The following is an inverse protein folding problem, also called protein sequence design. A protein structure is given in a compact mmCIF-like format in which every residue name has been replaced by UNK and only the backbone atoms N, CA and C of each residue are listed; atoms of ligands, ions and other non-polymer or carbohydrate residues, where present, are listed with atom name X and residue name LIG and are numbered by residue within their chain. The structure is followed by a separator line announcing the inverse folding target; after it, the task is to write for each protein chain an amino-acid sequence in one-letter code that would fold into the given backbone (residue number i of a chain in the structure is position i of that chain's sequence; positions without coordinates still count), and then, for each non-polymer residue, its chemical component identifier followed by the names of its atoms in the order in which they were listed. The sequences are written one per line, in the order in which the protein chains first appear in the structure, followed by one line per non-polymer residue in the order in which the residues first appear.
data_IF_402923117820
#
_entry.id   IF_402923117820
#
_cell.length_a   1.000
_cell.length_b   1.000
_cell.length_c   1.000
_cell.angle_alpha   90.00
_cell.angle_beta   90.00
_cell.angle_gamma   90.00
#
_symmetry.space_group_name_H-M   'P 1'
#
loop_
_entity.id
_entity.type
_entity.pdbx_description
1 polymer ?
#
# COMPACT_ATOMS: atom_id res chain seq x y z
N UNK A 1 3.60 12.26 -7.67
CA UNK A 1 2.74 10.61 -6.89
C UNK A 1 3.11 9.95 -8.00
N UNK A 2 3.65 8.24 -7.63
CA UNK A 2 3.42 7.59 -9.14
C UNK A 2 2.61 6.77 -8.11
N UNK A 3 1.53 5.89 -9.15
CA UNK A 3 1.46 4.68 -8.81
C UNK A 3 2.11 3.36 -9.47
N UNK A 4 2.16 2.16 -8.61
CA UNK A 4 2.04 0.91 -9.82
C UNK A 4 1.00 -0.11 -9.41
N UNK A 5 0.74 -0.88 -10.23
CA UNK A 5 -0.19 -1.94 -9.91
C UNK A 5 -0.78 -2.87 -11.00
N UNK A 6 -1.27 -3.60 -11.18
CA UNK A 6 -1.69 -4.67 -12.12
C UNK A 6 -3.17 -5.29 -11.81
N UNK A 7 -3.58 -4.68 -10.90
CA UNK A 7 -5.12 -4.43 -10.25
C UNK A 7 -5.85 -3.46 -9.60
N UNK A 8 -5.47 -2.59 -10.24
CA UNK A 8 -5.73 -0.75 -10.51
C UNK A 8 -7.73 -1.35 -10.45
N UNK A 9 -8.05 -0.51 -9.24
CA UNK A 9 -9.95 -0.55 -9.83
C UNK A 9 -10.73 0.20 -10.99
N UNK A 10 -9.48 0.59 -11.86
CA UNK A 10 -10.35 1.82 -12.92
C UNK A 10 -9.28 0.94 -13.79
N UNK A 11 -9.97 1.42 -15.37
CA UNK A 11 -9.46 1.44 -16.09
C UNK A 11 -9.04 2.70 -16.37
N UNK A 12 -9.82 3.84 -16.37
CA UNK A 12 -9.67 5.20 -17.06
C UNK A 12 -10.13 6.07 -15.85
N UNK A 13 -9.62 5.93 -14.57
CA UNK A 13 -9.40 6.84 -13.56
C UNK A 13 -7.99 6.73 -12.77
N UNK A 14 -7.14 7.68 -12.77
CA UNK A 14 -6.09 7.84 -12.51
C UNK A 14 -6.28 7.83 -10.75
N UNK A 15 -5.47 6.32 -9.97
CA UNK A 15 -5.24 5.91 -8.81
C UNK A 15 -4.57 6.37 -7.89
N UNK A 16 -3.17 7.05 -8.74
CA UNK A 16 -2.24 8.22 -8.30
C UNK A 16 -3.09 9.85 -7.83
N UNK A 17 -4.15 10.03 -8.33
CA UNK A 17 -5.15 11.31 -8.03
C UNK A 17 -5.41 10.97 -6.88
N UNK A 18 -6.55 9.43 -6.52
CA UNK A 18 -7.02 9.23 -5.51
C UNK A 18 -6.47 9.22 -4.25
N UNK A 19 -4.91 8.70 -4.45
CA UNK A 19 -3.61 8.47 -3.09
C UNK A 19 -3.14 10.04 -2.62
N UNK A 20 -3.03 10.53 -3.91
CA UNK A 20 -2.58 12.43 -3.91
C UNK A 20 -3.74 13.11 -3.53
N UNK A 21 -4.35 13.05 -3.21
CA UNK A 21 -5.65 13.16 -2.76
C UNK A 21 -6.08 12.93 -1.28
N UNK A 22 -5.70 11.78 -1.01
CA UNK A 22 -5.46 11.14 0.51
C UNK A 22 -4.21 11.47 1.28
N UNK A 23 -3.55 11.65 0.87
CA UNK A 23 -2.36 12.17 1.37
C UNK A 23 -2.01 13.69 1.25
N UNK A 24 -3.13 14.56 1.00
CA UNK A 24 -3.35 15.92 0.89
C UNK A 24 -2.42 16.54 0.24
N UNK A 25 -1.89 16.30 -0.85
CA UNK A 25 -0.94 16.52 -1.24
C UNK A 25 -1.79 18.13 -2.15
N UNK A 26 -0.75 18.92 -3.08
CA UNK A 26 -1.13 20.17 -3.13
C UNK A 26 -1.45 19.77 -4.90
N UNK A 27 -2.28 20.38 -5.56
CA UNK A 27 -2.14 19.71 -6.89
C UNK A 27 -1.80 19.82 -8.17
N UNK A 28 -1.01 21.29 -7.79
CA UNK A 28 0.17 21.34 -8.65
C UNK A 28 1.48 20.21 -8.67
N UNK A 29 0.85 19.00 -9.09
CA UNK A 29 1.97 17.61 -9.25
C UNK A 29 1.62 17.14 -10.11
N UNK A 30 3.08 16.24 -11.05
CA UNK A 30 2.47 15.51 -12.18
C UNK A 30 2.43 13.47 -11.22
N UNK A 31 1.23 13.33 -11.83
CA UNK A 31 0.79 12.06 -10.98
C UNK A 31 1.11 11.12 -12.55
N UNK A 32 1.19 9.42 -12.27
CA UNK A 32 1.02 8.76 -13.78
C UNK A 32 0.77 7.42 -12.81
N UNK A 33 0.07 6.41 -12.92
CA UNK A 33 0.18 4.93 -12.83
C UNK A 33 0.81 4.47 -13.79
N UNK A 34 1.29 3.09 -13.14
CA UNK A 34 2.01 2.18 -14.19
C UNK A 34 1.33 0.54 -13.95
N UNK A 35 1.29 0.34 -15.00
CA UNK A 35 0.70 -1.18 -14.89
C UNK A 35 1.19 -2.23 -16.02
N UNK A 36 0.86 -3.48 -16.32
CA UNK A 36 0.31 -4.27 -17.17
C UNK A 36 2.05 -5.16 -17.35
N UNK A 37 2.55 -4.83 -15.67
CA UNK A 37 4.01 -6.19 -15.63
C UNK A 37 3.81 -5.77 -13.89
N UNK A 38 4.16 -7.25 -13.30
CA UNK A 38 4.90 -7.51 -11.82
C UNK A 38 5.96 -6.83 -11.63
N UNK A 39 6.72 -6.59 -12.40
CA UNK A 39 8.15 -5.29 -12.40
C UNK A 39 7.98 -4.32 -11.89
N UNK A 40 6.64 -3.98 -12.22
CA UNK A 40 6.48 -2.19 -12.79
C UNK A 40 6.35 -1.69 -11.29
N UNK A 41 6.48 -2.08 -9.95
CA UNK A 41 6.96 -1.06 -8.90
C UNK A 41 8.48 -0.74 -8.48
N UNK A 42 9.25 -1.70 -9.24
CA UNK A 42 10.68 -0.94 -9.25
C UNK A 42 10.88 -0.19 -10.28
N UNK A 43 9.97 -0.43 -11.71
CA UNK A 43 9.99 0.36 -12.86
C UNK A 43 9.43 2.09 -12.45
N UNK A 44 8.46 2.08 -11.64
CA UNK A 44 7.94 3.27 -11.21
C UNK A 44 9.15 4.02 -10.14
N UNK A 45 9.66 3.45 -8.92
CA UNK A 45 10.62 4.00 -8.55
C UNK A 45 11.62 4.40 -9.39
N UNK A 46 12.34 3.79 -10.07
CA UNK A 46 13.72 4.23 -11.19
C UNK A 46 13.10 5.79 -12.07
N UNK A 47 11.67 5.77 -12.42
CA UNK A 47 11.19 6.40 -12.93
C UNK A 47 11.55 7.54 -12.08
N UNK A 48 11.23 7.43 -10.27
CA UNK A 48 11.04 8.76 -10.16
C UNK A 48 12.07 9.18 -9.40
N UNK A 49 13.47 7.67 -9.13
CA UNK A 49 14.75 8.11 -8.98
C UNK A 49 15.94 9.22 -9.82
N UNK A 50 15.37 8.59 -11.61
CA UNK A 50 15.56 9.74 -12.71
C UNK A 50 14.72 11.41 -12.78
N UNK A 51 13.20 11.48 -12.23
CA UNK A 51 12.98 12.50 -12.26
C UNK A 51 13.22 13.37 -11.22
N UNK A 52 14.16 13.12 -9.82
CA UNK A 52 14.59 13.60 -9.25
C UNK A 52 16.30 13.74 -9.02
N UNK A 53 16.57 12.90 -9.92
CA UNK A 53 18.60 13.29 -10.28
C UNK A 53 18.47 14.47 -11.37
N UNK A 54 17.47 14.06 -12.00
CA UNK A 54 16.98 15.67 -13.04
C UNK A 54 17.06 16.48 -12.45
N UNK A 55 16.55 16.73 -11.49
CA UNK A 55 16.15 18.07 -11.05
C UNK A 55 15.10 18.42 -11.13
N UNK A 56 13.94 17.61 -12.25
CA UNK A 56 12.44 17.72 -12.32
C UNK A 56 11.53 17.72 -11.10
N UNK A 57 11.70 17.38 -10.45
CA UNK A 57 10.75 17.04 -8.87
C UNK A 57 12.27 17.08 -7.84
N UNK A 58 11.28 17.43 -6.73
CA UNK A 58 12.15 17.05 -5.95
C UNK A 58 12.41 16.27 -5.20
N UNK A 59 11.06 15.91 -4.52
CA UNK A 59 10.34 14.55 -4.05
C UNK A 59 9.20 13.70 -4.53
N UNK A 60 9.32 12.80 -5.04
CA UNK A 60 8.67 11.40 -4.88
C UNK A 60 7.88 10.76 -4.63
N UNK A 61 6.84 10.59 -3.98
CA UNK A 61 6.70 9.15 -3.89
C UNK A 61 5.73 8.17 -4.97
N UNK A 62 6.18 7.06 -4.26
CA UNK A 62 5.84 5.69 -5.03
C UNK A 62 5.35 4.79 -4.36
N UNK A 63 3.64 4.44 -4.73
CA UNK A 63 3.57 3.33 -4.02
C UNK A 63 2.96 1.99 -4.92
N UNK A 64 3.09 0.92 -4.76
CA UNK A 64 3.28 -0.18 -5.52
C UNK A 64 1.79 -0.54 -4.43
N UNK A 65 0.93 -1.23 -5.44
CA UNK A 65 -0.04 -2.38 -4.71
C UNK A 65 -0.64 -2.89 -5.21
N UNK A 66 -0.78 -4.48 -5.18
CA UNK A 66 -2.00 -5.96 -5.29
C UNK A 66 -2.75 -6.49 -4.90
N UNK A 67 -4.32 -6.46 -5.36
CA UNK A 67 -5.02 -7.94 -4.34
C UNK A 67 -5.07 -8.31 -5.83
N UNK A 68 -4.19 -9.86 -5.77
CA UNK A 68 -4.38 -10.69 -6.98
C UNK A 68 -5.48 -12.05 -6.15
N UNK A 69 -6.19 -12.43 -7.57
CA UNK A 69 -7.16 -13.42 -7.19
C UNK A 69 -6.89 -14.40 -8.08
N UNK A 70 -6.47 -15.39 -7.50
CA UNK A 70 -6.74 -17.02 -8.11
C UNK A 70 -7.82 -17.50 -8.28
N UNK A 71 -7.80 -18.65 -9.25
CA UNK A 71 -9.12 -19.39 -9.32
C UNK A 71 -9.63 -20.43 -8.40
N UNK A 72 -10.78 -20.25 -7.49
CA UNK A 72 -10.75 -21.78 -6.72
C UNK A 72 -10.07 -23.23 -7.31
N UNK A 73 -9.24 -23.45 -6.00
CA UNK A 73 -8.50 -24.69 -6.29
C UNK A 73 -7.33 -24.65 -7.16
N UNK A 74 -6.81 -23.70 -7.59
CA UNK A 74 -5.45 -23.40 -7.95
C UNK A 74 -4.24 -22.89 -7.30
N UNK A 75 -3.17 -23.26 -7.39
CA UNK A 75 -2.40 -22.75 -6.91
C UNK A 75 -1.73 -21.23 -6.27
N UNK A 76 -2.36 -20.31 -7.63
CA UNK A 76 -2.13 -18.83 -7.81
C UNK A 76 -3.42 -18.96 -6.89
N UNK A 77 -4.77 -19.33 -6.35
CA UNK A 77 -5.38 -18.93 -4.88
C UNK A 77 -4.29 -19.46 -3.55
N UNK A 78 -3.59 -20.03 -3.50
CA UNK A 78 -2.82 -20.90 -2.51
C UNK A 78 -1.78 -19.69 -2.12
N UNK A 79 -1.26 -19.10 -2.82
CA UNK A 79 0.02 -18.48 -3.05
C UNK A 79 0.15 -16.88 -3.47
N UNK A 80 -1.14 -16.45 -3.62
CA UNK A 80 -1.01 -15.01 -4.05
C UNK A 80 -1.44 -14.46 -2.51
N UNK A 81 -1.00 -13.20 -2.25
CA UNK A 81 -0.91 -12.32 -1.17
C UNK A 81 -1.61 -11.06 -1.60
N UNK A 82 -1.98 -9.93 -0.96
CA UNK A 82 -2.74 -8.94 -1.13
C UNK A 82 -1.54 -8.07 -0.18
N UNK A 83 -1.02 -6.80 -0.68
CA UNK A 83 -0.18 -6.33 -0.19
C UNK A 83 0.01 -4.60 -0.93
N UNK A 84 1.06 -3.86 0.30
CA UNK A 84 1.22 -2.27 -0.55
C UNK A 84 2.56 -2.05 0.18
N UNK A 85 3.31 -1.31 -0.65
CA UNK A 85 4.49 -0.40 0.34
C UNK A 85 4.74 0.76 -0.79
N UNK A 86 4.66 1.73 0.52
CA UNK A 86 4.96 3.10 -0.60
C UNK A 86 6.48 3.70 0.35
N UNK A 87 6.96 4.73 -1.27
CA UNK A 87 8.44 4.60 -1.04
C UNK A 87 8.57 6.31 -1.21
N UNK A 88 9.13 7.23 -0.52
CA UNK A 88 9.38 8.49 -0.97
C UNK A 88 11.05 8.79 -1.62
N UNK A 89 11.33 9.14 -2.54
CA UNK A 89 12.56 9.60 -3.18
C UNK A 89 12.69 10.90 -3.27
N UNK A 90 13.94 11.47 -2.44
CA UNK A 90 14.17 12.81 -2.37
C UNK A 90 16.13 13.02 -2.34
N UNK A 91 16.31 14.03 -2.40
CA UNK A 91 17.65 14.16 -2.42
C UNK A 91 18.32 14.82 -0.80
N UNK A 92 17.08 14.79 -0.08
CA UNK A 92 17.26 15.28 1.61
C UNK A 92 16.86 14.24 2.55
N UNK A 93 17.88 14.11 3.68
CA UNK A 93 17.79 13.29 4.62
C UNK A 93 17.31 11.83 4.23
N UNK A 94 17.93 11.36 2.92
CA UNK A 94 17.97 10.02 2.68
C UNK A 94 18.76 8.99 3.30
N UNK A 95 17.62 7.56 3.57
CA UNK A 95 17.98 6.46 4.49
C UNK A 95 18.77 5.87 3.76
N UNK A 96 18.85 5.82 2.73
CA UNK A 96 19.04 4.69 1.50
C UNK A 96 19.72 4.92 0.39
N UNK A 97 20.80 5.43 -0.27
CA UNK A 97 20.82 6.16 -1.48
C UNK A 97 20.84 5.25 -2.39
N UNK A 98 20.14 4.95 -3.83
CA UNK A 98 20.50 4.67 -4.90
C UNK A 98 21.66 4.48 -5.98
N UNK A 99 22.65 3.92 -5.84
CA UNK A 99 24.10 3.58 -6.27
C UNK A 99 24.14 3.07 -7.68
N UNK A 100 23.36 1.96 -8.24
CA UNK A 100 22.98 2.14 -9.47
C UNK A 100 21.98 1.32 -9.59
N UNK A 101 21.27 0.63 -10.69
CA UNK A 101 20.12 -0.27 -11.39
C UNK A 101 21.09 -0.62 -12.98
N UNK A 102 20.44 -2.22 -12.76
CA UNK A 102 20.75 -3.04 -13.98
C UNK A 102 19.32 -3.32 -14.47
N UNK A 103 18.61 -3.51 -15.65
CA UNK A 103 17.80 -3.61 -16.00
C UNK A 103 17.68 -4.66 -17.13
N UNK A 104 17.15 -5.66 -17.41
CA UNK A 104 16.88 -6.81 -18.25
C UNK A 104 15.30 -6.73 -19.08
N UNK A 105 14.96 -6.90 -20.04
CA UNK A 105 13.37 -6.52 -20.54
C UNK A 105 13.12 -7.50 -21.42
N UNK A 106 11.87 -8.53 -21.37
CA UNK A 106 11.71 -9.25 -22.39
C UNK A 106 10.43 -10.01 -22.62
N UNK A 107 9.76 -9.83 -23.79
CA UNK A 107 8.43 -10.73 -24.03
C UNK A 107 8.35 -11.59 -23.27
N UNK A 108 8.14 -11.69 -21.99
CA UNK A 108 8.31 -13.68 -21.49
C UNK A 108 6.80 -14.10 -21.13
N UNK A 109 6.21 -14.24 -21.45
CA UNK A 109 4.36 -14.67 -21.38
C UNK A 109 4.37 -16.12 -20.39
N UNK A 110 5.24 -15.27 -18.78
CA UNK A 110 4.42 -16.55 -17.62
C UNK A 110 3.40 -16.33 -16.96
N UNK A 111 2.99 -15.20 -16.87
CA UNK A 111 1.54 -15.23 -16.50
C UNK A 111 0.90 -14.05 -17.46
N UNK A 112 -0.55 -14.13 -17.94
CA UNK A 112 -1.43 -12.97 -18.34
C UNK A 112 -2.53 -12.88 -18.13
N UNK A 113 -3.24 -11.60 -18.10
CA UNK A 113 -5.03 -11.35 -17.63
C UNK A 113 -5.24 -10.28 -18.62
N UNK A 114 -6.12 -10.97 -19.23
CA UNK A 114 -6.89 -10.36 -20.78
C UNK A 114 -8.09 -8.95 -20.24
N UNK A 115 -8.26 -8.25 -21.16
CA UNK A 115 -9.31 -7.54 -20.79
C UNK A 115 -10.61 -7.72 -19.80
N UNK A 116 -10.86 -7.61 -19.08
CA UNK A 116 -12.30 -7.76 -18.67
C UNK A 116 -12.04 -9.08 -17.70
N UNK A 117 -11.08 -9.99 -17.83
CA UNK A 117 -10.89 -10.80 -16.58
C UNK A 117 -10.28 -10.49 -15.33
N UNK A 118 -11.01 -11.73 -14.96
CA UNK A 118 -10.43 -11.60 -13.43
C UNK A 118 -9.42 -12.06 -13.00
N UNK A 119 -9.38 -13.06 -13.12
CA UNK A 119 -8.23 -14.74 -12.99
C UNK A 119 -7.44 -13.87 -13.82
N UNK A 120 -6.11 -14.25 -13.37
CA UNK A 120 -4.89 -14.10 -14.16
C UNK A 120 -4.76 -16.00 -15.08
N UNK A 121 -3.91 -16.07 -15.86
CA UNK A 121 -3.47 -17.11 -16.60
C UNK A 121 -2.15 -17.32 -16.09
N UNK A 122 -2.15 -18.56 -15.65
CA UNK A 122 -0.27 -18.88 -15.73
C UNK A 122 0.43 -19.86 -17.03
N UNK A 123 1.52 -20.27 -17.16
CA UNK A 123 2.23 -21.17 -18.59
C UNK A 123 2.52 -21.94 -17.53
N UNK A 124 3.35 -22.83 -17.99
CA UNK A 124 3.95 -23.91 -17.48
C UNK A 124 4.81 -23.60 -16.27
N UNK A 125 4.64 -24.34 -15.23
CA UNK A 125 5.17 -24.05 -13.77
C UNK A 125 7.33 -23.95 -14.09
N UNK A 126 7.45 -25.11 -14.68
CA UNK A 126 9.14 -25.46 -15.21
C UNK A 126 9.65 -24.45 -15.97
N UNK A 127 8.90 -23.85 -16.83
CA UNK A 127 9.57 -22.79 -17.76
C UNK A 127 9.76 -21.21 -17.23
N UNK A 128 8.53 -21.18 -16.41
CA UNK A 128 8.63 -20.26 -15.42
C UNK A 128 9.48 -19.92 -14.51
N UNK A 129 10.16 -21.17 -13.90
CA UNK A 129 11.42 -21.43 -12.93
C UNK A 129 12.52 -21.45 -13.31
N UNK A 130 12.73 -22.10 -14.64
CA UNK A 130 13.63 -22.32 -14.90
C UNK A 130 14.20 -21.18 -15.60
N UNK A 131 13.77 -20.41 -16.76
CA UNK A 131 13.62 -19.40 -18.10
C UNK A 131 13.54 -18.09 -17.06
N UNK A 132 12.33 -17.74 -16.57
CA UNK A 132 12.20 -16.61 -15.91
C UNK A 132 12.96 -16.48 -14.42
N UNK A 133 12.58 -16.72 -13.12
CA UNK A 133 13.20 -16.27 -12.34
C UNK A 133 14.69 -17.27 -11.81
N UNK A 134 14.95 -17.98 -12.71
CA UNK A 134 16.38 -18.53 -12.36
C UNK A 134 17.37 -17.44 -13.38
N UNK A 135 16.74 -17.72 -14.44
CA UNK A 135 17.77 -16.60 -15.59
C UNK A 135 17.39 -15.44 -15.21
N UNK A 136 16.47 -14.51 -15.03
CA UNK A 136 16.29 -13.21 -15.10
C UNK A 136 17.14 -12.41 -14.30
N UNK A 137 16.42 -13.12 -12.81
CA UNK A 137 17.23 -12.63 -11.50
C UNK A 137 18.64 -12.83 -11.34
N UNK A 138 19.09 -14.09 -11.54
CA UNK A 138 20.33 -14.09 -12.02
C UNK A 138 21.19 -13.33 -12.90
N UNK A 139 20.92 -12.98 -14.11
CA UNK A 139 21.55 -11.84 -14.94
C UNK A 139 21.47 -10.64 -14.50
N UNK A 140 19.90 -10.36 -14.07
CA UNK A 140 20.17 -8.52 -13.57
C UNK A 140 20.73 -8.61 -12.33
N UNK A 141 20.84 -9.80 -11.43
CA UNK A 141 21.90 -9.23 -10.02
C UNK A 141 23.91 -9.50 -11.11
N UNK A 142 24.04 -10.57 -11.97
CA UNK A 142 25.01 -10.00 -12.56
C UNK A 142 25.71 -8.89 -13.17
N UNK A 143 24.74 -8.63 -13.62
CA UNK A 143 24.67 -7.23 -14.99
C UNK A 143 24.70 -6.08 -13.69
N UNK A 144 24.38 -5.57 -12.63
CA UNK A 144 24.40 -5.06 -11.58
C UNK A 144 25.85 -4.96 -10.84
N UNK A 145 26.16 -6.80 -10.67
CA UNK A 145 27.23 -6.23 -10.36
C UNK A 145 28.31 -6.22 -10.73
N UNK A 146 28.61 -6.42 -12.09
CA UNK A 146 29.18 -6.03 -13.04
C UNK A 146 29.48 -4.25 -13.35
N UNK A 147 28.24 -3.97 -13.58
CA UNK A 147 28.20 -2.34 -13.60
C UNK A 147 29.09 -1.11 -12.31
N UNK A 148 28.47 -1.87 -11.10
CA UNK A 148 28.57 -1.56 -9.52
C UNK A 148 29.98 -1.79 -9.51
N UNK A 149 30.76 -2.71 -10.39
CA UNK A 149 32.06 -3.67 -9.72
C UNK A 149 31.66 -3.91 -8.11
N UNK A 150 30.78 -4.54 -8.10
CA UNK A 150 30.15 -5.30 -6.61
C UNK A 150 30.62 -6.66 -6.22
N UNK A 151 30.96 -7.08 -5.61
CA UNK A 151 31.74 -8.25 -4.60
C UNK A 151 30.02 -8.93 -3.90
N UNK A 152 29.63 -9.79 -4.06
CA UNK A 152 28.93 -10.58 -3.52
C UNK A 152 28.71 -10.50 -2.00
N UNK A 153 29.58 -10.88 -1.59
CA UNK A 153 30.74 -10.65 -0.08
C UNK A 153 30.40 -9.43 0.26
N UNK A 154 29.82 -8.41 -0.53
CA UNK A 154 30.00 -7.04 0.36
C UNK A 154 28.61 -6.59 0.51
N UNK A 155 27.73 -7.17 0.45
CA UNK A 155 26.26 -7.16 0.04
C UNK A 155 25.68 -7.73 1.29
N UNK A 156 25.17 -6.81 2.27
CA UNK A 156 24.09 -7.22 3.67
C UNK A 156 23.24 -8.51 3.11
N UNK A 157 22.39 -7.97 2.48
CA UNK A 157 20.96 -8.45 1.85
C UNK A 157 20.59 -8.27 0.55
N UNK A 158 20.03 -9.05 -0.15
CA UNK A 158 19.73 -9.70 -1.64
C UNK A 158 18.26 -9.95 -1.51
N UNK A 159 17.47 -9.12 -1.68
CA UNK A 159 15.79 -9.38 -1.58
C UNK A 159 15.56 -9.67 -3.40
N UNK A 160 14.86 -10.61 -3.47
CA UNK A 160 14.31 -10.79 -4.39
C UNK A 160 12.70 -11.86 -4.78
N UNK A 161 11.85 -11.31 -5.81
CA UNK A 161 10.61 -12.30 -5.83
C UNK A 161 11.15 -13.65 -6.36
N UNK A 162 10.03 -14.62 -5.96
CA UNK A 162 10.20 -16.23 -6.51
C UNK A 162 8.85 -16.81 -5.22
N UNK A 163 8.35 -17.68 -6.89
CA UNK A 163 6.92 -18.25 -6.63
C UNK A 163 7.08 -19.33 -6.06
N UNK A 164 8.48 -19.96 -6.12
CA UNK A 164 8.81 -21.27 -5.80
C UNK A 164 9.96 -21.14 -4.66
N UNK A 165 9.17 -21.76 -3.23
CA UNK A 165 10.61 -21.44 -2.16
C UNK A 165 11.53 -22.14 -2.76
N UNK A 166 11.81 -23.44 -2.81
CA UNK A 166 13.06 -24.26 -3.15
C UNK A 166 13.87 -23.47 -4.06
N UNK A 167 13.15 -22.71 -4.96
CA UNK A 167 14.08 -22.08 -6.36
C UNK A 167 14.58 -20.87 -5.66
N UNK A 168 13.81 -20.33 -4.88
CA UNK A 168 14.18 -18.98 -4.11
C UNK A 168 15.83 -19.49 -3.49
N UNK A 169 15.89 -20.23 -2.60
CA UNK A 169 17.59 -20.66 -1.88
C UNK A 169 18.10 -21.38 -3.31
N UNK A 170 17.87 -22.21 -4.27
CA UNK A 170 18.47 -22.03 -5.41
C UNK A 170 19.37 -21.11 -5.75
N UNK A 171 18.44 -20.11 -6.19
CA UNK A 171 18.94 -19.16 -6.59
C UNK A 171 19.84 -18.22 -6.11
N UNK A 172 19.73 -18.22 -4.91
CA UNK A 172 20.58 -17.48 -3.86
C UNK A 172 22.41 -18.52 -3.91
N UNK A 173 22.42 -19.48 -3.72
CA UNK A 173 23.18 -20.51 -3.63
C UNK A 173 23.97 -20.62 -4.49
N UNK A 174 23.26 -19.98 -6.18
CA UNK A 174 24.04 -19.92 -7.35
C UNK A 174 24.44 -18.48 -7.66
N UNK A 175 24.29 -17.60 -6.73
CA UNK A 175 24.61 -16.53 -6.68
C UNK A 175 25.86 -16.47 -6.20
N UNK A 176 26.58 -17.38 -5.09
CA UNK A 176 27.41 -17.27 -4.12
C UNK A 176 27.03 -16.66 -2.97
N UNK A 177 25.83 -16.34 -2.33
CA UNK A 177 25.12 -15.50 -1.40
C UNK A 177 24.82 -16.61 0.13
N UNK A 178 25.75 -16.34 1.13
CA UNK A 178 25.31 -16.69 2.18
C UNK A 178 23.56 -16.60 2.41
N UNK A 179 23.07 -17.73 3.15
CA UNK A 179 21.36 -17.92 3.45
C UNK A 179 21.12 -16.50 4.23
N UNK A 180 21.92 -16.00 5.25
CA UNK A 180 21.73 -14.78 6.25
C UNK A 180 21.36 -13.59 5.00
N UNK A 181 22.08 -13.48 3.74
CA UNK A 181 22.40 -12.24 3.11
C UNK A 181 21.26 -12.51 2.09
N UNK A 182 19.91 -13.23 2.06
CA UNK A 182 18.92 -13.66 1.27
C UNK A 182 17.86 -13.33 2.31
N UNK A 183 17.07 -12.22 1.69
CA UNK A 183 15.85 -12.00 2.23
C UNK A 183 15.09 -12.58 2.31
N UNK A 184 13.87 -13.05 3.47
CA UNK A 184 12.44 -13.68 3.66
C UNK A 184 11.88 -13.03 2.52
N UNK A 185 11.29 -13.70 1.60
CA UNK A 185 10.06 -13.99 0.49
C UNK A 185 8.69 -13.27 0.43
N UNK A 186 8.76 -13.73 2.27
CA UNK A 186 7.29 -13.30 2.70
C UNK A 186 6.41 -13.96 2.29
N UNK A 187 6.40 -15.13 1.34
CA UNK A 187 5.20 -16.23 0.74
C UNK A 187 4.85 -17.26 2.02
N UNK A 188 5.12 -17.81 3.28
CA UNK A 188 4.33 -17.76 4.24
C UNK A 188 3.75 -17.35 4.45
N UNK A 189 3.89 -15.63 5.00
CA UNK A 189 3.17 -14.79 6.04
C UNK A 189 2.19 -14.31 5.53
N UNK A 190 2.47 -13.57 3.85
CA UNK A 190 1.56 -12.78 3.09
C UNK A 190 1.23 -13.34 2.04
N UNK A 191 1.96 -13.96 1.22
CA UNK A 191 1.79 -14.72 0.08
C UNK A 191 2.98 -13.82 -1.43
N UNK A 192 2.28 -13.63 -2.10
CA UNK A 192 2.95 -13.21 -3.35
C UNK A 192 2.28 -11.23 -4.08
N UNK A 193 2.85 -10.81 -3.64
CA UNK A 193 1.58 -9.25 -3.55
C UNK A 193 2.47 -8.70 -4.58
N UNK A 194 2.40 -9.30 -6.20
CA UNK A 194 2.68 -8.92 -7.31
C UNK A 194 3.60 -7.61 -7.10
N UNK A 195 2.94 -6.07 -7.97
CA UNK A 195 3.71 -5.41 -8.00
C UNK A 195 4.54 -4.84 -6.82
N UNK A 196 3.50 -4.74 -6.08
CA UNK A 196 4.05 -4.46 -4.64
C UNK A 196 5.77 -5.21 -3.64
N UNK A 197 5.75 -6.28 -3.80
CA UNK A 197 6.38 -7.36 -3.73
C UNK A 197 7.56 -6.90 -3.52
N UNK A 198 8.80 -6.54 -4.33
CA UNK A 198 10.47 -6.26 -4.60
C UNK A 198 10.27 -4.87 -3.10
N UNK A 199 9.10 -3.95 -3.27
CA UNK A 199 9.75 -2.88 -2.30
C UNK A 199 8.97 -3.43 -0.94
N UNK A 200 7.95 -4.33 -0.46
CA UNK A 200 8.17 -4.50 0.43
C UNK A 200 8.86 -5.32 1.41
N UNK A 201 9.88 -6.08 0.34
CA UNK A 201 11.14 -6.98 0.93
C UNK A 201 12.05 -5.86 0.72
N UNK A 202 12.31 -4.87 -0.07
CA UNK A 202 13.08 -3.82 0.60
C UNK A 202 12.94 -3.22 1.58
N UNK A 203 11.46 -2.98 2.02
CA UNK A 203 11.01 -1.80 3.46
C UNK A 203 11.81 -3.39 4.60
N UNK A 204 11.74 -4.58 4.44
CA UNK A 204 11.95 -5.49 5.67
C UNK A 204 13.22 -5.66 5.50
N UNK A 205 14.01 -5.72 4.54
CA UNK A 205 15.56 -5.79 4.42
C UNK A 205 16.17 -4.14 5.45
N UNK A 206 15.73 -2.76 4.82
CA UNK A 206 15.61 -1.87 5.95
C UNK A 206 15.58 -1.83 7.35
N UNK A 207 14.62 -2.66 7.42
CA UNK A 207 14.13 -2.59 9.11
C UNK A 207 15.31 -3.37 10.06
N UNK A 208 15.77 -4.31 9.59
CA UNK A 208 17.22 -4.97 9.93
C UNK A 208 18.75 -4.06 9.30
N UNK A 209 18.66 -3.33 8.85
CA UNK A 209 19.59 -2.79 8.47
C UNK A 209 20.59 -1.99 8.90
N UNK A 210 21.60 -1.64 8.48
CA UNK A 210 22.72 -0.64 9.68
C UNK A 210 23.20 0.36 8.54
N UNK A 211 23.80 1.46 8.93
CA UNK A 211 24.42 2.33 8.14
C UNK A 211 25.38 1.78 7.37
N UNK A 212 26.15 1.93 6.20
CA UNK A 212 26.97 1.07 5.56
C UNK A 212 26.79 -0.16 5.39
N UNK A 213 25.72 -0.82 4.96
CA UNK A 213 25.16 -1.58 4.80
C UNK A 213 24.85 -1.41 3.00
N UNK A 214 25.47 -2.77 1.86
CA UNK A 214 24.37 -2.63 0.57
C UNK A 214 23.42 -3.75 0.49
N UNK A 215 22.03 -3.34 -0.10
CA UNK A 215 21.04 -3.91 -0.06
C UNK A 215 20.95 -3.99 -1.81
N UNK A 216 20.68 -5.15 -2.39
CA UNK A 216 20.24 -5.14 -3.42
C UNK A 216 18.65 -5.78 -3.70
N UNK A 217 17.96 -5.08 -4.53
CA UNK A 217 16.55 -5.56 -4.99
C UNK A 217 16.20 -5.69 -6.04
N UNK A 218 15.85 -6.67 -5.95
CA UNK A 218 15.59 -7.36 -7.61
C UNK A 218 13.82 -7.44 -7.55
N UNK A 219 13.19 -7.10 -8.97
CA UNK A 219 12.04 -7.28 -9.50
C UNK A 219 11.84 -8.62 -10.58
N UNK A 220 10.45 -9.05 -10.47
CA UNK A 220 10.26 -10.00 -11.59
C UNK A 220 8.92 -9.92 -12.51
N UNK A 221 8.89 -10.27 -13.54
CA UNK A 221 7.71 -10.02 -14.38
C UNK A 221 8.34 -10.53 -15.94
N UNK A 222 7.83 -9.38 -16.52
CA UNK A 222 8.22 -9.61 -18.55
C UNK A 222 9.70 -9.05 -18.46
N UNK A 223 11.02 -9.43 -18.10
CA UNK A 223 12.26 -9.26 -17.54
C UNK A 223 12.54 -8.70 -15.53
N UNK A 224 13.51 -8.40 -15.72
CA UNK A 224 14.13 -7.75 -14.34
C UNK A 224 14.63 -5.86 -13.69
N UNK A 225 14.34 -6.04 -12.78
CA UNK A 225 15.26 -4.39 -12.65
C UNK A 225 15.95 -4.69 -11.24
N UNK A 226 17.21 -4.42 -11.21
CA UNK A 226 18.19 -4.93 -9.54
C UNK A 226 18.41 -3.74 -9.74
N UNK A 227 18.56 -3.21 -8.60
CA UNK A 227 18.58 -1.97 -7.50
C UNK A 227 19.64 -2.25 -6.70
N UNK A 228 20.77 -1.50 -6.47
CA UNK A 228 21.51 -1.16 -5.83
C UNK A 228 21.70 -0.19 -4.66
N UNK A 229 21.31 -0.17 -2.88
CA UNK A 229 21.05 0.76 -2.19
C UNK A 229 22.28 0.76 -1.38
N UNK A 230 22.79 1.85 -1.15
CA UNK A 230 23.63 2.03 0.52
C UNK A 230 22.87 2.77 1.53
N UNK A 231 23.15 2.50 2.38
CA UNK A 231 22.00 2.07 3.77
C UNK A 231 22.77 3.79 4.44
N UNK A 232 22.26 4.69 4.95
CA UNK A 232 23.01 5.83 5.08
C UNK A 232 22.87 5.86 6.95
N UNK A 233 23.45 6.92 7.25
CA UNK A 233 23.07 7.21 8.80
C UNK A 233 21.65 7.41 9.57
N UNK A 234 20.75 7.82 8.35
CA UNK A 234 19.53 8.59 8.31
C UNK A 234 18.73 7.26 9.19
N UNK A 235 19.34 6.05 8.40
CA UNK A 235 18.24 4.77 8.61
C UNK A 235 17.77 4.83 9.67
N UNK A 236 18.70 5.74 10.99
CA UNK A 236 18.02 5.48 12.31
C UNK A 236 17.01 6.75 12.81
N UNK A 237 16.75 7.40 12.12
CA UNK A 237 15.41 8.76 12.11
C UNK A 237 14.45 7.61 12.17
N UNK A 238 14.23 6.39 11.10
CA UNK A 238 13.21 5.77 11.46
C UNK A 238 13.28 4.32 11.91
N UNK A 239 14.18 4.10 12.09
CA UNK A 239 14.44 2.84 12.73
C UNK A 239 13.30 2.99 14.19
N UNK A 240 12.65 1.50 14.45
CA UNK A 240 11.52 1.64 15.46
C UNK A 240 10.73 2.80 15.42
N UNK A 241 10.42 3.95 14.81
CA UNK A 241 9.72 4.86 14.90
C UNK A 241 8.32 4.71 14.03
N UNK A 242 8.91 4.30 12.85
CA UNK A 242 7.74 3.89 12.09
C UNK A 242 7.06 2.52 11.95
N UNK A 243 5.71 2.60 10.91
CA UNK A 243 4.95 0.91 10.89
C UNK A 243 5.41 0.25 9.57
N UNK A 244 6.93 -0.32 9.73
CA UNK A 244 7.40 -1.33 8.66
C UNK A 244 6.36 -2.66 8.26
N UNK A 245 7.07 -3.46 8.17
CA UNK A 245 6.53 -4.58 7.43
C UNK A 245 6.34 -5.50 8.86
N UNK A 246 6.91 -5.38 9.79
CA UNK A 246 7.20 -6.96 10.68
C UNK A 246 6.43 -6.11 11.58
N UNK A 247 5.94 -4.78 11.47
CA UNK A 247 4.70 -3.99 12.83
C UNK A 247 3.00 -4.44 11.94
N UNK A 248 3.42 -4.18 10.87
CA UNK A 248 2.16 -4.91 9.80
C UNK A 248 1.44 -6.20 10.19
N UNK A 249 2.65 -7.02 9.87
CA UNK A 249 2.95 -8.55 10.30
C UNK A 249 2.03 -8.47 11.92
N UNK A 250 2.64 -8.36 12.60
CA UNK A 250 1.66 -8.66 14.29
C UNK A 250 0.63 -7.90 14.00
N UNK A 251 0.20 -6.87 12.92
CA UNK A 251 -1.16 -6.33 13.34
C UNK A 251 -1.96 -6.89 12.40
N UNK A 252 -2.29 -8.12 12.42
CA UNK A 252 -2.94 -9.43 12.47
C UNK A 252 -4.05 -9.94 12.80
N UNK A 253 -5.26 -10.33 11.86
CA UNK A 253 -6.04 -11.59 12.81
C UNK A 253 -6.34 -12.21 11.67
N UNK A 254 -6.54 -13.99 12.16
CA UNK A 254 -6.64 -15.11 11.53
C UNK A 254 -8.35 -15.10 11.01
N UNK A 255 -8.39 -15.37 9.77
CA UNK A 255 -9.37 -15.59 9.29
C UNK A 255 -9.76 -16.85 8.38
N UNK A 256 -10.53 -17.81 9.79
CA UNK A 256 -10.80 -19.08 10.18
C UNK A 256 -11.69 -20.25 8.75
N UNK A 257 -12.53 -18.86 8.06
CA UNK A 257 -13.43 -19.97 7.45
C UNK A 257 -13.03 -19.05 5.46
N UNK A 258 -12.82 -20.23 4.96
CA UNK A 258 -12.78 -19.86 3.38
C UNK A 258 -13.95 -19.17 2.91
N UNK A 259 -15.20 -19.32 2.94
CA UNK A 259 -16.62 -18.75 2.88
C UNK A 259 -16.17 -17.17 3.00
N UNK A 260 -15.63 -16.57 4.05
CA UNK A 260 -15.54 -15.69 4.34
C UNK A 260 -14.24 -14.81 3.26
N UNK A 261 -13.38 -15.45 3.28
CA UNK A 261 -12.34 -14.86 2.42
C UNK A 261 -12.34 -14.80 1.38
N UNK A 262 -13.59 -15.90 0.67
CA UNK A 262 -13.94 -15.68 -1.09
C UNK A 262 -15.25 -14.60 -0.68
N UNK A 263 -15.72 -14.88 -0.30
CA UNK A 263 -16.73 -13.45 0.16
C UNK A 263 -16.38 -11.99 -0.09
N UNK A 264 -15.52 -12.05 0.83
CA UNK A 264 -14.52 -10.73 1.48
C UNK A 264 -13.80 -10.09 -0.08
N UNK A 265 -13.55 -11.07 -1.15
CA UNK A 265 -12.74 -10.94 -2.38
C UNK A 265 -13.81 -10.90 -3.39
N UNK A 266 -15.16 -10.77 -3.10
CA UNK A 266 -16.52 -10.80 -4.29
C UNK A 266 -16.21 -11.74 -5.26
N UNK A 267 -15.89 -12.95 -4.70
CA UNK A 267 -15.61 -14.56 -5.73
C UNK A 267 -16.80 -15.02 -6.05
N UNK A 268 -18.16 -15.20 -5.13
CA UNK A 268 -19.09 -15.90 -4.38
C UNK A 268 -20.38 -14.65 -4.74
N UNK A 269 -21.51 -14.77 -5.30
CA UNK A 269 -22.52 -14.00 -4.79
C UNK A 269 -22.75 -14.48 -3.47
N UNK A 270 -23.28 -12.99 -2.64
CA UNK A 270 -23.44 -13.10 -1.47
C UNK A 270 -25.10 -12.20 -1.48
N UNK A 271 -25.88 -12.74 -0.89
CA UNK A 271 -27.37 -12.26 -0.38
C UNK A 271 -26.74 -11.01 0.77
N UNK A 272 -26.94 -9.54 0.27
CA UNK A 272 -26.52 -8.34 0.81
C UNK A 272 -28.16 -8.38 1.66
N UNK A 273 -29.28 -8.39 1.31
CA UNK A 273 -30.54 -8.11 1.85
C UNK A 273 -30.34 -6.22 1.12
N UNK A 274 -31.90 -6.00 1.12
CA UNK A 274 -32.38 -4.38 0.93
C UNK A 274 -31.34 -3.28 1.05
N UNK A 275 -30.54 -3.41 2.33
CA UNK A 275 -29.72 -2.48 2.78
C UNK A 275 -28.15 -2.84 2.12
N UNK A 276 -28.23 -3.63 1.45
CA UNK A 276 -26.76 -3.44 0.89
C UNK A 276 -26.75 -3.49 -0.54
N UNK A 277 -28.13 -3.96 -0.91
CA UNK A 277 -28.36 -3.72 -2.57
C UNK A 277 -28.60 -2.36 -2.90
N UNK A 278 -29.19 -1.42 -2.07
CA UNK A 278 -29.19 0.07 -2.21
C UNK A 278 -28.23 0.79 -1.57
N UNK A 279 -27.23 0.95 -3.04
CA UNK A 279 -26.18 2.16 -3.13
C UNK A 279 -26.41 3.26 -3.28
N UNK A 280 -26.14 4.51 -2.02
CA UNK A 280 -27.10 5.36 -3.40
C UNK A 280 -25.91 6.17 -4.21
N UNK A 281 -26.64 6.97 -5.44
CA UNK A 281 -25.03 6.71 -6.62
C UNK A 281 -24.49 7.61 -5.91
N UNK A 282 -22.82 8.02 -6.18
CA UNK A 282 -22.17 8.66 -5.27
C UNK A 282 -22.16 10.55 -6.35
N UNK A 283 -22.59 11.43 -5.45
CA UNK A 283 -22.49 12.52 -6.46
C UNK A 283 -21.01 12.82 -6.57
N UNK A 284 -20.75 12.50 -7.95
CA UNK A 284 -18.66 12.48 -8.15
C UNK A 284 -18.74 14.08 -8.32
N UNK A 285 -19.74 14.98 -8.68
CA UNK A 285 -19.56 16.71 -8.90
C UNK A 285 -19.23 17.08 -7.57
N UNK A 286 -20.00 16.82 -6.33
CA UNK A 286 -19.59 16.91 -5.01
C UNK A 286 -18.73 16.50 -4.39
N UNK A 287 -18.48 14.92 -4.55
CA UNK A 287 -16.78 15.00 -4.62
C UNK A 287 -16.02 15.62 -4.99
N UNK A 288 -15.78 15.86 -6.42
CA UNK A 288 -14.58 17.09 -6.37
C UNK A 288 -14.58 18.17 -6.32
N UNK A 289 -15.66 18.62 -5.58
CA UNK A 289 -15.48 19.82 -4.51
C UNK A 289 -15.26 19.77 -3.65
N UNK A 290 -15.65 19.22 -2.70
CA UNK A 290 -15.40 18.25 -0.88
C UNK A 290 -14.24 17.68 -1.05
N UNK A 291 -13.34 17.21 -2.33
CA UNK A 291 -12.25 16.28 -2.31
C UNK A 291 -11.50 16.05 -1.03
N UNK A 292 -10.92 17.18 -0.63
CA UNK A 292 -10.22 17.43 0.41
C UNK A 292 -10.83 16.99 1.57
N UNK A 293 -11.79 17.32 2.23
CA UNK A 293 -12.86 16.90 3.32
C UNK A 293 -12.87 15.46 3.35
N UNK A 294 -13.53 14.82 1.95
CA UNK A 294 -14.22 13.64 2.02
C UNK A 294 -12.43 12.85 1.58
N UNK A 295 -11.52 13.02 1.23
CA UNK A 295 -10.28 11.88 0.67
C UNK A 295 -9.51 11.94 1.37
N UNK A 296 -9.15 13.50 1.58
CA UNK A 296 -8.17 13.77 2.25
C UNK A 296 -8.11 14.08 4.01
N UNK A 297 -9.27 13.62 4.74
CA UNK A 297 -9.85 14.29 5.61
C UNK A 297 -9.45 15.18 6.37
N UNK A 298 -9.68 16.25 5.51
CA UNK A 298 -9.25 17.80 5.72
C UNK A 298 -10.87 18.90 6.64
N UNK A 299 -10.18 19.32 7.44
CA UNK A 299 -10.85 19.97 8.21
C UNK A 299 -10.59 21.49 8.40
N UNK A 300 -11.04 22.21 8.77
CA UNK A 300 -10.84 23.43 9.54
C UNK A 300 -9.81 23.73 10.74
N UNK A 301 -9.01 24.81 10.85
CA UNK A 301 -8.70 25.50 12.24
C UNK A 301 -9.15 26.91 12.46
N UNK A 302 -9.84 27.09 13.66
CA UNK A 302 -9.64 28.61 13.58
C UNK A 302 -8.54 29.22 14.37
N UNK A 303 -8.07 30.49 13.06
CA UNK A 303 -6.93 31.32 13.23
C UNK A 303 -6.88 32.18 14.34
N UNK A 304 -8.14 32.43 14.99
CA UNK A 304 -8.51 33.30 16.32
C UNK A 304 -7.80 32.65 17.47
N UNK A 305 -8.69 31.31 17.55
CA UNK A 305 -8.75 30.98 18.94
C UNK A 305 -7.92 29.02 18.44
N UNK A 306 -8.14 28.92 17.44
CA UNK A 306 -6.33 27.71 17.31
C UNK A 306 -7.81 25.94 17.21
N UNK A 307 -8.71 26.18 17.99
CA UNK A 307 -9.87 25.36 17.97
C UNK A 307 -9.59 24.24 15.92
N UNK A 308 -9.43 23.36 16.41
CA UNK A 308 -9.59 22.04 15.26
C UNK A 308 -11.05 21.61 14.98
N UNK A 309 -11.75 21.66 13.71
CA UNK A 309 -12.90 21.34 13.22
C UNK A 309 -12.92 20.45 12.23
N UNK A 310 -13.91 19.45 12.28
CA UNK A 310 -14.35 18.51 11.64
C UNK A 310 -16.07 18.05 11.26
N UNK A 311 -16.48 18.16 9.87
CA UNK A 311 -16.13 18.54 8.79
C UNK A 311 -15.91 19.96 8.52
N UNK A 312 -15.43 20.61 7.60
CA UNK A 312 -14.66 21.60 7.16
C UNK A 312 -16.10 22.80 7.80
N UNK A 313 -15.62 23.70 8.56
CA UNK A 313 -16.90 24.62 9.09
C UNK A 313 -16.15 26.04 8.58
N UNK A 314 -17.27 27.21 8.19
CA UNK A 314 -17.02 28.87 7.97
C UNK A 314 -16.79 29.34 9.61
N UNK A 315 -17.79 28.92 10.66
CA UNK A 315 -17.79 29.72 11.78
C UNK A 315 -17.39 28.55 13.14
N UNK A 316 -16.60 29.24 13.98
CA UNK A 316 -16.32 28.88 14.89
C UNK A 316 -16.52 28.12 15.82
N UNK A 317 -16.69 26.37 16.03
CA UNK A 317 -17.97 26.27 17.19
C UNK A 317 -17.60 26.22 18.16
N UNK A 318 -16.62 26.88 18.49
CA UNK A 318 -16.24 27.00 20.09
C UNK A 318 -17.15 28.50 20.58
N UNK A 319 -18.12 28.15 21.29
CA UNK A 319 -18.71 29.42 21.75
C UNK A 319 -19.01 30.53 21.96
N UNK A 320 -17.37 30.45 22.77
CA UNK A 320 -16.67 32.24 23.39
C UNK A 320 -15.85 32.68 22.20
N UNK A 321 -15.83 32.20 21.26
CA UNK A 321 -15.38 32.47 19.88
C UNK A 321 -15.75 33.09 18.56
N UNK A 322 -16.97 32.05 18.22
CA UNK A 322 -17.72 32.70 16.94
C UNK A 322 -17.21 33.17 15.73
N UNK A 323 -15.87 33.31 15.94
CA UNK A 323 -15.10 33.92 14.34
C UNK A 323 -15.55 33.18 13.21
N UNK A 324 -15.90 34.08 11.58
CA UNK A 324 -16.96 33.45 10.85
C UNK A 324 -15.60 34.02 9.78
N UNK A 325 -15.18 33.07 8.59
CA UNK A 325 -14.34 32.85 7.62
C UNK A 325 -13.00 33.21 8.07
N UNK A 326 -12.56 32.78 9.33
CA UNK A 326 -11.06 32.97 9.75
C UNK A 326 -10.81 31.40 9.84
N UNK A 327 -10.58 30.97 9.36
CA UNK A 327 -10.37 29.54 9.29
C UNK A 327 -9.16 29.17 8.47
N UNK A 328 -8.37 27.88 8.61
CA UNK A 328 -7.17 27.60 7.74
C UNK A 328 -7.50 25.79 7.99
N UNK A 329 -7.36 25.64 6.50
CA UNK A 329 -7.23 23.92 6.34
C UNK A 329 -6.54 23.42 7.51
N UNK A 330 -7.17 22.07 7.51
CA UNK A 330 -6.49 21.29 8.89
C UNK A 330 -6.57 19.90 8.83
N UNK A 331 -5.39 18.71 8.30
CA UNK A 331 -5.57 17.53 8.12
C UNK A 331 -5.43 16.70 9.72
N UNK A 332 -6.42 15.98 9.50
CA UNK A 332 -6.92 15.19 10.59
C UNK A 332 -6.36 13.45 10.45
N UNK A 333 -5.92 13.15 9.02
CA UNK A 333 -5.24 11.88 8.28
C UNK A 333 -4.01 11.35 9.20
N UNK A 334 -3.25 12.31 10.20
CA UNK A 334 -2.10 12.25 10.64
C UNK A 334 -2.62 11.87 12.39
N UNK A 335 -3.61 12.31 12.71
CA UNK A 335 -4.17 12.72 13.98
C UNK A 335 -4.14 11.27 14.80
N UNK A 336 -4.42 10.97 16.33
CA UNK A 336 -4.68 10.16 16.96
C UNK A 336 -6.43 10.59 17.51
N UNK A 337 -7.00 10.10 18.23
CA UNK A 337 -8.15 10.14 18.63
C UNK A 337 -8.67 9.57 19.67
N UNK A 338 -9.94 9.12 20.01
CA UNK A 338 -10.74 8.42 20.95
C UNK A 338 -11.99 8.22 20.89
N UNK A 339 -12.31 6.90 20.89
CA UNK A 339 -13.63 6.47 21.13
C UNK A 339 -14.86 7.33 22.18
N UNK A 340 -15.41 8.08 21.31
CA UNK A 340 -16.55 9.27 22.57
C UNK A 340 -17.85 7.75 22.88
N UNK A 341 -18.19 7.53 21.93
CA UNK A 341 -19.31 6.09 22.00
C UNK A 341 -19.41 5.60 20.29
N UNK A 342 -20.13 4.45 20.94
CA UNK A 342 -19.88 3.63 19.47
C UNK A 342 -21.12 2.43 19.64
N UNK A 343 -21.67 1.79 18.66
CA UNK A 343 -22.86 0.75 18.40
C UNK A 343 -22.24 0.10 17.66
N UNK A 344 -22.96 -1.57 17.67
CA UNK A 344 -22.79 -2.60 16.74
C UNK A 344 -23.75 -2.88 16.66
N UNK A 345 -24.31 -2.40 15.13
CA UNK A 345 -25.69 -2.37 14.03
C UNK A 345 -25.94 -3.77 13.03
N UNK A 346 -26.59 -5.09 13.89
CA UNK A 346 -26.97 -5.47 13.24
C UNK A 346 -28.11 -5.59 11.95
N UNK A 347 -28.63 -4.32 11.69
CA UNK A 347 -29.26 -4.12 10.56
C UNK A 347 -28.77 -3.51 9.28
N UNK A 348 -27.50 -2.60 9.81
CA UNK A 348 -26.94 -2.18 8.74
C UNK A 348 -26.03 -3.43 8.13
N UNK A 349 -26.13 -3.56 6.36
CA UNK A 349 -25.31 -3.92 6.08
C UNK A 349 -23.70 -4.06 6.23
N UNK A 350 -22.61 -5.19 6.41
CA UNK A 350 -21.39 -5.48 6.15
C UNK A 350 -21.21 -6.73 6.29
N UNK A 351 -20.07 -6.58 5.31
CA UNK A 351 -19.74 -7.98 4.90
C UNK A 351 -18.82 -8.22 6.06
N UNK A 352 -19.01 -7.82 7.20
CA UNK A 352 -18.26 -8.64 8.16
C UNK A 352 -19.54 -8.61 9.07
N UNK A 353 -20.63 -8.96 9.87
CA UNK A 353 -21.25 -8.48 10.71
C UNK A 353 -21.11 -8.47 12.23
N UNK A 354 -21.50 -7.61 12.87
CA UNK A 354 -22.03 -6.28 13.25
C UNK A 354 -20.81 -5.21 12.48
N UNK A 355 -21.79 -4.03 11.47
CA UNK A 355 -21.67 -2.88 11.11
C UNK A 355 -21.15 -1.77 12.65
N UNK A 356 -19.88 -1.76 12.91
CA UNK A 356 -19.04 -1.03 14.12
C UNK A 356 -19.18 0.16 13.78
N UNK A 357 -19.85 0.95 14.33
CA UNK A 357 -19.64 2.56 14.08
C UNK A 357 -19.37 3.40 14.79
N UNK A 358 -18.67 4.44 15.33
CA UNK A 358 -18.90 5.30 16.54
C UNK A 358 -18.42 7.06 16.49
N UNK A 359 -17.92 7.54 17.31
CA UNK A 359 -18.17 8.81 17.03
C UNK A 359 -16.38 9.63 17.67
N UNK A 360 -15.84 9.84 17.13
CA UNK A 360 -14.33 9.81 17.22
C UNK A 360 -13.96 11.28 17.46
N UNK A 361 -13.22 11.46 18.71
CA UNK A 361 -12.83 12.91 19.00
C UNK A 361 -11.25 12.65 18.91
N UNK A 362 -11.08 13.86 18.13
CA UNK A 362 -9.49 14.05 18.08
C UNK A 362 -8.81 14.72 19.00
N UNK A 363 -7.37 14.14 19.46
CA UNK A 363 -6.59 15.17 19.77
C UNK A 363 -6.45 16.51 19.41
N UNK A 364 -6.84 17.23 20.78
CA UNK A 364 -6.40 18.82 20.47
C UNK A 364 -7.95 19.43 19.45
N UNK A 365 -9.00 18.78 19.43
CA UNK A 365 -10.27 18.95 18.80
C UNK A 365 -10.74 18.31 17.70
N UNK A 366 -11.98 18.09 17.64
CA UNK A 366 -12.57 17.81 16.44
C UNK A 366 -13.20 16.54 16.47
N UNK A 367 -14.74 16.58 16.19
CA UNK A 367 -15.53 15.07 16.36
C UNK A 367 -16.45 14.60 15.29
N UNK A 368 -15.98 13.28 14.95
CA UNK A 368 -17.15 13.06 13.92
C UNK A 368 -17.37 11.62 13.54
N UNK A 369 -18.21 11.26 12.98
CA UNK A 369 -19.14 9.55 12.82
C UNK A 369 -17.79 8.99 12.32
N UNK A 370 -17.29 7.69 12.46
CA UNK A 370 -16.61 6.76 11.74
C UNK A 370 -16.93 4.93 11.83
N UNK A 371 -16.99 4.64 10.81
CA UNK A 371 -16.76 3.06 10.44
C UNK A 371 -15.56 2.63 11.70
N UNK A 372 -15.95 1.95 12.17
CA UNK A 372 -14.68 1.25 12.90
C UNK A 372 -14.54 -0.36 12.36
N UNK A 373 -12.90 -0.09 12.14
CA UNK A 373 -12.47 -2.01 11.34
C UNK A 373 -11.58 -2.45 11.88
N UNK A 374 -10.76 -3.27 12.02
CA UNK A 374 -9.94 -3.94 12.75
C UNK A 374 -10.28 -4.58 14.03
N UNK A 375 -11.58 -4.34 14.51
CA UNK A 375 -12.11 -4.83 16.06
C UNK A 375 -13.48 -5.89 15.90
N UNK A 376 -13.37 -6.51 17.08
CA UNK A 376 -14.40 -6.77 17.21
C UNK A 376 -15.27 -6.36 17.79
N UNK A 377 -16.62 -6.75 18.06
CA UNK A 377 -18.01 -5.90 19.06
C UNK A 377 -17.25 -6.04 20.20
N UNK A 378 -16.70 -7.08 20.64
CA UNK A 378 -16.27 -7.52 22.15
C UNK A 378 -15.39 -7.19 22.76
N UNK A 379 -14.62 -6.12 22.11
CA UNK A 379 -13.05 -5.68 22.06
C UNK A 379 -13.52 -4.20 22.28
N UNK A 380 -14.01 -3.28 21.45
CA UNK A 380 -14.64 -2.26 21.10
C UNK A 380 -15.05 -1.33 22.60
N UNK A 381 -14.89 -0.50 23.23
CA UNK A 381 -15.05 0.35 24.42
C UNK A 381 -14.19 1.86 24.30
N UNK A 382 -15.51 2.75 25.06
CA UNK A 382 -15.57 3.75 25.11
C UNK A 382 -13.79 4.31 25.50
N UNK A 383 -13.29 5.41 25.36
CA UNK A 383 -11.81 5.74 25.08
C UNK A 383 -11.28 5.03 24.72
N UNK A 384 -11.64 3.98 24.00
CA UNK A 384 -10.36 3.40 23.15
C UNK A 384 -9.30 4.23 22.05
N UNK A 385 -8.17 4.16 22.13
CA UNK A 385 -7.33 4.66 21.56
C UNK A 385 -7.20 4.45 19.78
N UNK A 386 -7.67 5.54 18.95
CA UNK A 386 -8.14 5.53 17.33
C UNK A 386 -7.02 6.24 17.06
N UNK A 387 -6.97 5.06 15.37
CA UNK A 387 -6.46 6.32 14.66
C UNK A 387 -7.25 6.08 13.10
N UNK A 388 -6.79 6.57 11.94
CA UNK A 388 -7.73 6.85 10.98
C UNK A 388 -6.76 5.95 9.97
N UNK A 389 -7.73 5.14 9.07
CA UNK A 389 -7.08 4.49 8.23
C UNK A 389 -7.66 4.64 6.85
N UNK A 390 -7.32 5.05 5.75
CA UNK A 390 -8.39 5.30 4.39
C UNK A 390 -8.15 3.68 3.54
N UNK A 391 -9.52 2.95 3.96
CA UNK A 391 -10.06 2.35 3.22
C UNK A 391 -11.47 2.27 1.68
N UNK A 392 -11.52 1.26 1.31
CA UNK A 392 -12.66 1.30 0.49
C UNK A 392 -13.54 1.27 1.56
N UNK A 393 -14.55 2.02 0.95
CA UNK A 393 -16.13 1.88 1.96
C UNK A 393 -17.24 1.66 1.31
N UNK A 394 -17.34 1.37 0.23
CA UNK A 394 -18.22 0.45 -0.57
C UNK A 394 -17.82 0.15 -2.24
N UNK A 395 -18.45 -0.35 -3.30
CA UNK A 395 -18.49 -0.79 -4.85
C UNK A 395 -19.70 -0.07 -4.64
N UNK A 396 -20.17 0.25 -5.71
CA UNK A 396 -21.27 0.17 -6.56
C UNK A 396 -20.88 -0.20 -7.87
N UNK A 397 -21.29 -1.78 -7.65
CA UNK A 397 -20.86 -2.48 -9.19
C UNK A 397 -21.96 -2.07 -10.48
N UNK A 398 -23.08 -1.67 -9.94
CA UNK A 398 -23.96 -1.05 -11.34
C UNK A 398 -23.53 0.13 -12.16
N UNK A 399 -22.35 1.19 -11.22
CA UNK A 399 -21.49 2.06 -12.16
C UNK A 399 -20.16 2.10 -12.29
N UNK A 400 -19.90 1.04 -11.27
CA UNK A 400 -18.37 0.54 -11.32
C UNK A 400 -17.43 1.61 -10.30
N UNK A 401 -18.73 2.51 -9.25
CA UNK A 401 -17.98 3.54 -8.83
C UNK A 401 -16.88 2.74 -7.61
N UNK A 402 -15.70 2.84 -7.38
CA UNK A 402 -15.46 2.37 -5.86
C UNK A 402 -15.24 4.04 -4.88
N UNK A 403 -15.82 3.59 -4.34
CA UNK A 403 -15.81 5.06 -3.11
C UNK A 403 -14.91 4.67 -1.78
N UNK A 404 -14.08 5.21 -1.33
CA UNK A 404 -13.00 5.60 -0.57
C UNK A 404 -13.40 6.11 0.63
N UNK A 405 -13.39 6.43 1.98
CA UNK A 405 -13.34 7.25 3.12
C UNK A 405 -12.50 6.35 4.27
N UNK A 406 -12.20 7.37 4.90
CA UNK A 406 -11.52 7.00 6.61
C UNK A 406 -12.31 6.01 7.22
N UNK A 407 -11.84 5.13 7.76
CA UNK A 407 -11.71 3.96 9.10
C UNK A 407 -11.37 4.42 10.15
N UNK A 408 -11.91 4.07 11.30
CA UNK A 408 -10.90 4.41 12.70
C UNK A 408 -11.07 2.93 12.73
N UNK A 409 -9.46 2.88 13.23
CA UNK A 409 -8.80 1.65 14.04
C UNK A 409 -7.95 1.69 14.98
N UNK A 410 -7.97 0.85 15.91
CA UNK A 410 -7.26 0.91 17.22
C UNK A 410 -5.87 1.30 16.91
N UNK A 411 -5.49 1.73 18.08
CA UNK A 411 -3.81 2.15 17.96
C UNK A 411 -3.09 0.36 18.41
N UNK A 412 -2.24 0.30 17.29
CA UNK A 412 -1.66 -1.26 17.93
C UNK A 412 -0.70 -0.43 18.60
N UNK A 413 0.01 -1.54 19.32
CA UNK A 413 0.68 -0.86 20.22
C UNK A 413 2.44 -1.18 19.34
#
# INVERSE_FOLDING_TARGET
MRTASTTSPYKERQSAGIIATAFDLRPDIRTADFTDSVKTGTTALLSAYDAVKAGSAKNVIVCAADCRVGKAGSSQEEIFGDGAASIMIGDSGVIASLEGSYSVSYDFVDHWRADGEIFDHQWEDRFIRDIGYSSFIIEAISGLAKKCKLDVKDIAKVAYPCLYPGDHGSIGKKLGLAPAQVQDPMLNNVGYTGTSNPLMLLVGALEDAKAGDNIVVVSFGNGSDALLFKVTDEIERVKGNRRGIKKHLAAKRELTSYEKMISFRNLIPVEKGIRGEMIPPTALSELWRSRRRVLGLCGSKCKVCGTPQYPVQKICVKPDCGAIDQMEDYLFADKRGHLFTYTGDMLAFSMNPPAIYGIVDFEGGGRYWFDMTDVDQESVKVDMPVEMSFRKKYIDAKSGIHGYFWKAIPVIG
#
